data_IF_997724450132
#
_entry.id   IF_997724450132
#
_cell.length_a   1.000
_cell.length_b   1.000
_cell.length_c   1.000
_cell.angle_alpha   90.00
_cell.angle_beta   90.00
_cell.angle_gamma   90.00
#
_symmetry.space_group_name_H-M   'P 1'
#
loop_
_entity.id
_entity.type
_entity.pdbx_description
1 polymer ?
#
# COMPACT_ATOMS: atom_id res chain seq x y z
N UNK A 1 59.89 -3.96 24.74
CA UNK A 1 59.24 -5.93 23.95
C UNK A 1 57.56 -5.70 24.22
N UNK A 2 56.72 -4.98 23.53
CA UNK A 2 55.54 -5.09 22.80
C UNK A 2 54.88 -5.29 23.82
N UNK A 3 53.98 -4.29 24.16
CA UNK A 3 52.77 -3.78 24.64
C UNK A 3 51.56 -3.90 23.58
N UNK A 4 50.87 -5.00 23.43
CA UNK A 4 49.57 -5.05 22.09
C UNK A 4 48.62 -4.82 22.33
N UNK A 5 48.09 -3.50 22.30
CA UNK A 5 46.90 -2.80 22.08
C UNK A 5 46.24 -3.78 21.26
N UNK A 6 44.65 -4.46 21.84
CA UNK A 6 43.62 -5.29 21.03
C UNK A 6 43.07 -3.89 20.55
N UNK A 7 43.52 -3.59 19.28
CA UNK A 7 42.38 -2.59 18.72
C UNK A 7 40.58 -3.47 18.65
N UNK A 8 40.10 -3.22 18.94
CA UNK A 8 38.70 -3.59 18.76
C UNK A 8 38.13 -2.72 17.05
N UNK A 9 38.34 -3.51 16.18
CA UNK A 9 38.25 -3.44 14.78
C UNK A 9 36.80 -3.49 14.88
N UNK A 10 35.75 -2.09 14.83
CA UNK A 10 34.27 -1.65 14.71
C UNK A 10 33.42 -1.28 13.56
N UNK A 11 34.24 -1.04 12.55
CA UNK A 11 34.25 -0.43 11.60
C UNK A 11 33.73 -1.11 10.23
N UNK A 12 33.46 -2.32 10.18
CA UNK A 12 33.53 -3.04 9.12
C UNK A 12 31.55 -4.29 8.71
N UNK A 13 31.12 -4.34 9.84
CA UNK A 13 30.05 -5.12 9.86
C UNK A 13 28.81 -4.49 9.25
N UNK A 14 28.73 -2.92 9.22
CA UNK A 14 27.25 -2.24 9.20
C UNK A 14 26.45 -2.14 7.76
N UNK A 15 27.66 -3.08 6.64
CA UNK A 15 26.98 -2.96 5.38
C UNK A 15 26.35 -4.33 4.95
N UNK A 16 26.38 -5.40 5.74
CA UNK A 16 25.91 -6.98 5.19
C UNK A 16 24.43 -7.14 5.76
N UNK A 17 23.70 -6.42 6.43
CA UNK A 17 22.18 -7.38 6.77
C UNK A 17 21.29 -6.12 6.59
N UNK A 18 20.33 -6.15 5.76
CA UNK A 18 19.15 -5.99 5.47
C UNK A 18 18.27 -6.31 6.60
N UNK A 19 17.34 -5.57 7.84
CA UNK A 19 16.55 -6.11 8.29
C UNK A 19 15.36 -7.13 7.77
N UNK A 20 14.66 -8.19 8.43
CA UNK A 20 13.88 -8.62 7.40
C UNK A 20 12.40 -7.56 8.20
N UNK A 21 11.10 -8.09 7.09
CA UNK A 21 9.78 -7.19 7.56
C UNK A 21 9.33 -8.56 8.46
N UNK A 22 9.34 -7.89 9.39
CA UNK A 22 8.39 -8.95 10.91
C UNK A 22 6.84 -8.74 10.60
N UNK A 23 6.43 -7.60 10.01
CA UNK A 23 5.03 -7.16 10.08
C UNK A 23 4.60 -6.06 8.96
N UNK A 24 4.07 -6.31 8.00
CA UNK A 24 3.91 -5.52 6.90
C UNK A 24 2.40 -5.63 5.99
N UNK A 25 1.98 -4.80 4.87
CA UNK A 25 1.06 -5.34 4.25
C UNK A 25 1.24 -4.54 3.28
N UNK A 26 0.93 -5.48 2.18
CA UNK A 26 0.99 -5.25 0.41
C UNK A 26 -0.66 -4.67 0.36
N UNK A 27 -0.61 -3.15 -0.32
CA UNK A 27 -2.38 -3.02 -0.77
C UNK A 27 -2.29 -3.30 -2.27
N UNK A 28 -3.20 -3.74 -2.69
CA UNK A 28 -3.68 -3.26 -4.40
C UNK A 28 -4.56 -2.52 -4.88
N UNK A 29 -4.47 -0.88 -5.23
CA UNK A 29 -5.85 -0.77 -5.24
C UNK A 29 -6.10 -0.11 -7.14
N UNK A 30 -7.43 -0.32 -7.39
CA UNK A 30 -8.08 0.17 -8.20
C UNK A 30 -8.82 1.76 -8.36
N UNK A 31 -8.90 2.60 -8.76
CA UNK A 31 -9.14 4.33 -8.21
C UNK A 31 -10.26 4.26 -9.81
N UNK A 32 -11.38 3.58 -9.30
CA UNK A 32 -12.47 4.27 -10.53
C UNK A 32 -13.43 5.69 -10.54
N UNK A 33 -13.64 5.98 -11.46
CA UNK A 33 -14.03 7.43 -11.63
C UNK A 33 -15.50 7.10 -12.12
N UNK A 34 -16.55 7.12 -11.23
CA UNK A 34 -17.64 6.77 -11.51
C UNK A 34 -19.01 7.77 -11.50
N UNK A 35 -18.43 9.39 -11.72
CA UNK A 35 -19.43 10.01 -11.16
C UNK A 35 -18.89 11.55 -11.14
N UNK A 36 -19.52 13.08 -11.37
CA UNK A 36 -18.63 14.31 -11.11
C UNK A 36 -18.42 14.34 -9.64
N UNK A 37 -19.75 14.09 -8.59
CA UNK A 37 -19.46 14.40 -7.57
C UNK A 37 -20.29 12.82 -6.41
N UNK A 38 -19.60 12.71 -5.32
CA UNK A 38 -20.91 11.42 -4.22
C UNK A 38 -21.43 12.38 -3.45
N UNK A 39 -22.37 12.85 -2.82
CA UNK A 39 -23.20 12.58 -1.60
C UNK A 39 -22.77 11.65 -0.64
N UNK A 40 -21.05 12.40 -0.04
CA UNK A 40 -21.29 11.21 0.85
C UNK A 40 -22.25 11.09 2.30
N UNK A 41 -22.95 11.70 2.45
CA UNK A 41 -23.90 11.47 3.66
C UNK A 41 -25.53 10.67 3.31
N UNK A 42 -25.68 10.61 1.79
CA UNK A 42 -26.32 10.29 1.57
C UNK A 42 -25.69 9.02 1.08
N UNK A 43 -24.59 8.68 0.63
CA UNK A 43 -23.90 7.36 0.34
C UNK A 43 -23.90 6.44 1.53
N UNK A 44 -23.77 7.31 2.89
CA UNK A 44 -23.40 5.99 4.30
C UNK A 44 -25.12 6.00 4.50
N UNK A 45 -26.13 6.74 3.97
CA UNK A 45 -27.44 6.08 4.24
C UNK A 45 -27.58 4.99 3.22
N UNK A 46 -27.62 4.97 2.47
CA UNK A 46 -27.77 3.93 1.02
C UNK A 46 -26.66 2.32 1.22
N UNK A 47 -26.06 2.99 2.40
CA UNK A 47 -24.96 1.72 2.38
C UNK A 47 -24.98 1.19 3.98
N UNK A 48 -26.35 1.76 4.74
CA UNK A 48 -26.72 1.59 6.26
C UNK A 48 -27.07 0.10 6.59
N UNK A 49 -27.57 -0.83 5.45
CA UNK A 49 -27.45 -2.10 5.63
C UNK A 49 -26.36 -2.85 5.49
N UNK A 50 -25.06 -2.41 5.07
CA UNK A 50 -23.84 -2.97 4.82
C UNK A 50 -22.82 -2.26 5.77
N UNK A 51 -21.33 -2.97 6.05
CA UNK A 51 -20.69 -2.40 7.38
C UNK A 51 -19.94 -0.93 6.92
N UNK A 52 -20.55 0.28 6.65
CA UNK A 52 -20.12 1.29 5.80
C UNK A 52 -19.56 2.45 7.14
N UNK A 53 -18.59 2.56 7.45
CA UNK A 53 -18.01 3.66 8.22
C UNK A 53 -17.15 5.05 7.72
N UNK A 54 -17.10 6.15 8.55
CA UNK A 54 -15.83 7.25 7.78
C UNK A 54 -14.79 7.14 8.27
N UNK A 55 -13.67 6.59 7.62
CA UNK A 55 -12.57 6.62 7.90
C UNK A 55 -11.44 7.78 7.78
N UNK A 56 -11.54 8.30 9.32
CA UNK A 56 -10.07 9.03 9.08
C UNK A 56 -8.97 8.79 8.69
N UNK A 57 -8.21 9.48 8.13
CA UNK A 57 -6.91 9.26 8.29
C UNK A 57 -6.02 9.01 9.54
N UNK A 58 -5.70 7.57 9.54
CA UNK A 58 -4.55 7.90 11.11
C UNK A 58 -4.09 9.15 11.04
N UNK A 59 -4.17 9.77 12.32
CA UNK A 59 -3.69 11.27 12.12
C UNK A 59 -2.12 11.29 12.26
N UNK A 60 -1.70 11.74 11.03
CA UNK A 60 -0.61 11.62 10.84
C UNK A 60 -0.32 13.15 11.33
N UNK A 61 0.78 12.63 12.72
CA UNK A 61 0.93 14.71 13.32
C UNK A 61 2.00 14.72 12.59
N UNK A 62 1.67 15.69 11.77
CA UNK A 62 2.83 16.52 10.78
C UNK A 62 3.84 16.01 9.43
N UNK A 63 3.66 15.55 8.81
CA UNK A 63 4.05 16.34 7.51
C UNK A 63 2.80 17.71 7.42
N UNK A 64 3.10 18.34 6.58
CA UNK A 64 2.69 19.64 5.76
C UNK A 64 1.16 19.11 5.27
N UNK A 65 0.03 18.41 5.86
CA UNK A 65 -0.34 17.76 5.96
C UNK A 65 -1.80 17.84 4.58
N UNK A 66 -1.83 17.45 3.92
CA UNK A 66 -3.23 17.51 3.18
C UNK A 66 -4.31 17.37 3.67
N UNK A 67 -4.92 18.78 4.36
CA UNK A 67 -5.95 18.75 4.92
C UNK A 67 -7.26 18.17 4.05
N UNK A 68 -7.51 16.78 4.20
CA UNK A 68 -8.94 16.05 3.51
C UNK A 68 -10.05 16.72 4.36
N UNK A 69 -10.21 17.71 3.35
CA UNK A 69 -11.69 18.21 4.04
C UNK A 69 -12.62 17.08 4.49
N UNK A 70 -12.89 16.82 3.45
CA UNK A 70 -13.91 15.69 3.92
C UNK A 70 -13.49 13.72 3.99
N UNK A 71 -13.23 13.46 5.15
CA UNK A 71 -12.52 11.51 4.95
C UNK A 71 -13.65 10.66 4.40
N UNK A 72 -13.16 10.10 3.04
CA UNK A 72 -13.64 8.80 2.65
C UNK A 72 -14.81 8.06 2.86
N UNK A 73 -15.47 7.65 2.50
CA UNK A 73 -16.57 6.70 3.32
C UNK A 73 -16.00 5.55 2.90
N UNK A 74 -15.38 4.35 4.04
CA UNK A 74 -15.11 3.49 4.10
C UNK A 74 -16.00 2.07 4.07
N UNK A 75 -15.58 1.00 3.18
CA UNK A 75 -16.56 0.11 3.32
C UNK A 75 -15.91 -1.41 3.40
N UNK A 76 -16.30 -2.92 4.17
CA UNK A 76 -15.50 -3.83 4.15
C UNK A 76 -16.32 -4.92 3.15
N UNK A 77 -15.68 -5.48 2.60
CA UNK A 77 -16.35 -6.19 1.35
C UNK A 77 -15.82 -7.33 1.30
N UNK A 78 -15.63 -7.81 2.67
CA UNK A 78 -14.64 -9.14 3.09
C UNK A 78 -13.72 -9.68 2.69
N UNK A 79 -13.50 -10.65 2.69
CA UNK A 79 -11.86 -11.30 3.01
C UNK A 79 -11.56 -12.08 1.26
N UNK A 80 -10.13 -11.59 0.85
CA UNK A 80 -9.55 -12.16 -0.11
C UNK A 80 -8.10 -13.28 0.19
N UNK A 81 -8.03 -14.55 -0.48
CA UNK A 81 -7.01 -15.19 -0.66
C UNK A 81 -6.40 -14.97 -1.79
N UNK A 82 -5.01 -14.82 -2.36
CA UNK A 82 -4.78 -14.69 -3.70
C UNK A 82 -2.77 -15.43 -3.51
N UNK A 83 -2.87 -15.84 -4.63
CA UNK A 83 -1.64 -16.72 -4.98
C UNK A 83 -0.30 -15.78 -5.49
N UNK A 84 0.09 -15.61 -4.86
CA UNK A 84 1.43 -14.74 -5.82
C UNK A 84 2.80 -15.08 -5.58
N UNK A 85 3.28 -15.42 -6.63
CA UNK A 85 4.93 -16.16 -6.54
C UNK A 85 4.78 -17.58 -5.75
N UNK A 86 3.79 -18.27 -6.09
CA UNK A 86 3.47 -19.47 -4.86
C UNK A 86 3.16 -19.37 -3.75
N UNK A 87 3.05 -17.72 -3.12
CA UNK A 87 2.58 -17.86 -1.53
C UNK A 87 1.16 -17.59 -1.55
N UNK A 88 0.73 -17.91 -0.85
CA UNK A 88 -0.66 -18.29 -0.81
C UNK A 88 -1.14 -16.47 0.56
N UNK A 89 -0.95 -15.92 0.35
CA UNK A 89 -1.26 -14.26 1.03
C UNK A 89 -2.46 -13.91 0.88
N UNK A 90 -3.05 -13.67 2.99
CA UNK A 90 -4.71 -13.59 3.10
C UNK A 90 -4.85 -12.22 3.13
N UNK A 91 -5.88 -11.68 3.29
CA UNK A 91 -6.15 -10.36 3.60
C UNK A 91 -7.96 -9.85 3.59
N UNK A 92 -8.15 -8.50 3.16
CA UNK A 92 -9.41 -8.18 3.22
C UNK A 92 -9.49 -6.72 1.79
N UNK A 93 -10.75 -7.26 1.79
CA UNK A 93 -10.90 -6.21 0.96
C UNK A 93 -12.04 -5.18 0.87
N UNK A 94 -11.75 -4.23 0.85
CA UNK A 94 -12.57 -2.71 0.82
C UNK A 94 -12.88 -1.71 0.03
N UNK A 95 -13.67 -1.12 0.03
CA UNK A 95 -14.12 -0.03 -0.83
C UNK A 95 -13.61 0.84 0.03
N UNK A 96 -13.46 2.77 -0.54
CA UNK A 96 -12.91 4.42 -0.18
C UNK A 96 -13.67 4.66 -1.27
N UNK A 97 -15.17 5.85 -1.16
CA UNK A 97 -15.67 6.50 -1.39
C UNK A 97 -15.58 7.75 -1.39
N UNK A 98 -14.93 8.70 -2.41
CA UNK A 98 -14.71 9.77 -2.51
C UNK A 98 -16.04 10.83 -2.67
N UNK A 99 -15.83 11.90 -2.39
CA UNK A 99 -16.90 12.88 -2.73
C UNK A 99 -16.62 13.47 -4.06
N UNK A 100 -14.97 13.85 -4.78
CA UNK A 100 -15.09 13.90 -5.85
C UNK A 100 -15.24 12.56 -7.26
N UNK A 101 -16.30 12.05 -6.93
CA UNK A 101 -16.99 10.91 -7.70
C UNK A 101 -15.77 9.91 -8.16
N UNK A 102 -15.23 9.77 -7.16
CA UNK A 102 -13.96 8.43 -6.91
C UNK A 102 -14.30 7.72 -6.04
N UNK A 103 -14.44 6.35 -6.41
CA UNK A 103 -14.34 4.81 -5.44
C UNK A 103 -13.03 4.06 -5.67
N UNK A 104 -12.10 4.08 -4.85
CA UNK A 104 -11.41 3.00 -4.82
C UNK A 104 -11.71 1.68 -4.23
N UNK A 105 -11.69 0.79 -4.79
CA UNK A 105 -11.40 -0.83 -4.16
C UNK A 105 -9.93 -1.44 -4.13
N UNK A 106 -9.35 -1.70 -2.79
CA UNK A 106 -8.39 -2.22 -2.34
C UNK A 106 -8.36 -3.72 -1.74
N UNK A 107 -7.35 -4.73 -1.96
CA UNK A 107 -7.16 -5.49 -1.90
C UNK A 107 -5.99 -5.71 -0.45
N UNK A 108 -5.93 -5.73 0.43
CA UNK A 108 -5.10 -5.07 1.69
C UNK A 108 -4.57 -6.41 2.20
N UNK A 109 -3.63 -7.03 1.79
CA UNK A 109 -2.91 -8.62 2.00
C UNK A 109 -1.84 -8.78 3.11
N UNK A 110 -1.72 -8.99 3.82
CA UNK A 110 -0.74 -9.27 4.90
C UNK A 110 0.66 -10.19 4.16
N UNK A 111 1.47 -9.46 4.46
CA UNK A 111 2.77 -9.80 4.43
C UNK A 111 3.25 -11.80 4.75
N UNK A 112 4.39 -12.39 4.27
CA UNK A 112 4.65 -13.28 5.06
C UNK A 112 5.76 -13.15 6.03
N UNK A 113 5.61 -13.86 6.99
CA UNK A 113 6.60 -13.48 8.42
C UNK A 113 7.48 -14.55 8.84
N UNK A 114 8.60 -14.16 8.55
CA UNK A 114 9.42 -12.79 7.93
C UNK A 114 9.60 -12.70 6.54
N UNK A 115 9.56 -11.15 5.81
CA UNK A 115 9.42 -10.91 4.77
C UNK A 115 10.77 -10.07 4.38
N UNK A 116 11.17 -11.19 3.46
CA UNK A 116 12.90 -10.66 2.72
C UNK A 116 12.22 -8.82 2.06
N UNK A 117 13.63 -8.48 1.79
CA UNK A 117 13.44 -7.45 0.47
C UNK A 117 13.19 -8.15 -0.96
N UNK A 118 13.86 -9.15 -1.06
CA UNK A 118 13.68 -10.20 -2.41
C UNK A 118 12.30 -10.62 -2.76
N UNK A 119 12.23 -11.02 -1.60
CA UNK A 119 10.43 -11.08 -1.41
C UNK A 119 9.38 -10.01 -1.59
N UNK A 120 9.95 -9.10 -1.35
CA UNK A 120 9.34 -7.51 -2.14
C UNK A 120 9.29 -7.37 -3.09
N UNK A 121 10.54 -7.41 -3.42
CA UNK A 121 10.61 -7.88 -5.31
C UNK A 121 9.61 -8.19 -5.69
N UNK A 122 9.44 -9.69 -5.68
CA UNK A 122 8.57 -10.79 -6.46
C UNK A 122 7.37 -10.35 -6.39
N UNK A 123 6.93 -9.86 -5.25
CA UNK A 123 5.75 -9.31 -4.86
C UNK A 123 4.99 -8.22 -5.93
N UNK A 124 6.28 -6.99 -5.84
CA UNK A 124 5.69 -6.11 -6.42
C UNK A 124 6.25 -6.18 -7.59
N UNK A 125 7.26 -6.88 -8.63
CA UNK A 125 7.28 -6.95 -9.92
C UNK A 125 6.13 -7.90 -10.58
N UNK A 126 5.54 -8.87 -10.04
CA UNK A 126 4.54 -9.42 -10.69
C UNK A 126 3.13 -8.89 -10.78
N UNK A 127 3.26 -7.22 -9.99
CA UNK A 127 1.71 -6.74 -9.88
C UNK A 127 0.82 -6.66 -10.80
N UNK A 128 1.12 -6.89 -12.59
CA UNK A 128 0.07 -6.97 -13.08
C UNK A 128 -1.16 -8.95 -13.14
N UNK A 129 -0.19 -9.81 -12.93
CA UNK A 129 -0.64 -11.07 -12.29
C UNK A 129 -1.67 -10.90 -11.09
N UNK A 130 -1.43 -10.51 -10.30
CA UNK A 130 -2.56 -10.00 -8.78
C UNK A 130 -3.89 -9.48 -9.29
N UNK A 131 -3.45 -8.49 -10.48
CA UNK A 131 -4.36 -7.76 -10.75
C UNK A 131 -5.39 -8.27 -11.80
N UNK A 132 -5.09 -9.13 -12.99
CA UNK A 132 -5.45 -9.89 -13.79
C UNK A 132 -6.96 -11.27 -12.20
N UNK A 133 -5.83 -11.62 -11.61
CA UNK A 133 -7.03 -12.48 -10.93
C UNK A 133 -8.32 -11.72 -9.58
N UNK A 134 -7.47 -10.12 -9.28
CA UNK A 134 -8.40 -9.73 -8.37
C UNK A 134 -9.44 -8.94 -9.31
N UNK A 135 -9.57 -8.27 -10.37
CA UNK A 135 -10.21 -7.21 -11.63
C UNK A 135 -11.53 -8.35 -11.37
N UNK A 136 -12.05 -9.11 -11.88
CA UNK A 136 -13.48 -10.05 -11.87
C UNK A 136 -14.09 -9.66 -10.94
N UNK A 137 -13.47 -9.69 -9.07
CA UNK A 137 -13.64 -9.44 -7.76
C UNK A 137 -14.14 -8.09 -8.03
N UNK A 138 -13.27 -7.18 -8.15
CA UNK A 138 -13.08 -5.38 -7.85
C UNK A 138 -14.56 -4.91 -8.75
N UNK A 139 -14.52 -5.72 -10.34
CA UNK A 139 -15.46 -4.96 -10.82
C UNK A 139 -17.03 -5.52 -10.62
N UNK A 140 -17.23 -6.95 -9.77
CA UNK A 140 -18.26 -7.20 -9.21
C UNK A 140 -18.52 -6.66 -7.80
N UNK A 141 -18.04 -5.83 -7.40
CA UNK A 141 -17.90 -5.33 -5.99
C UNK A 141 -18.36 -3.58 -6.50
N UNK A 142 -17.57 -2.94 -7.37
CA UNK A 142 -17.80 -1.39 -7.72
C UNK A 142 -19.13 -1.49 -8.60
N UNK A 143 -19.71 -2.80 -9.10
CA UNK A 143 -20.72 -2.77 -9.83
C UNK A 143 -22.01 -2.49 -8.90
N UNK A 144 -21.88 -3.48 -7.85
CA UNK A 144 -22.67 -3.63 -6.88
C UNK A 144 -22.93 -2.55 -5.74
N UNK A 145 -21.54 -1.54 -5.84
CA UNK A 145 -21.61 -0.36 -5.16
C UNK A 145 -22.16 0.62 -5.69
N UNK A 146 -21.62 1.10 -7.32
CA UNK A 146 -22.57 1.77 -8.03
C UNK A 146 -24.50 1.42 -8.40
N UNK A 147 -24.80 0.49 -8.23
CA UNK A 147 -26.29 0.12 -7.98
C UNK A 147 -26.84 0.99 -6.06
N UNK A 148 -25.84 0.63 -5.44
CA UNK A 148 -26.65 1.10 -4.01
C UNK A 148 -26.53 2.52 -4.20
N UNK A 149 -25.19 3.19 -4.75
CA UNK A 149 -25.03 4.25 -4.40
C UNK A 149 -25.44 5.42 -5.97
N UNK A 150 -26.58 4.61 -6.58
CA UNK A 150 -27.42 5.53 -7.46
C UNK A 150 -27.90 6.90 -7.35
N UNK A 151 -28.46 6.90 -6.26
CA UNK A 151 -28.83 8.41 -5.77
C UNK A 151 -27.98 8.72 -5.29
N UNK A 152 -27.43 9.05 -4.51
CA UNK A 152 -26.40 9.32 -4.15
C UNK A 152 -24.72 10.42 -5.29
N UNK A 153 -24.73 9.65 -6.49
CA UNK A 153 -23.65 10.04 -7.46
C UNK A 153 -24.72 11.07 -8.54
N UNK A 154 -23.80 12.22 -8.47
CA UNK A 154 -24.29 13.37 -9.26
C UNK A 154 -23.34 12.88 -10.59
N UNK A 155 -24.58 13.06 -11.82
CA UNK A 155 -24.30 12.55 -12.87
C UNK A 155 -23.43 11.24 -13.54
N UNK A 156 -23.98 10.01 -13.24
CA UNK A 156 -23.27 8.86 -13.05
C UNK A 156 -22.73 8.73 -14.51
N UNK A 157 -20.95 8.33 -14.64
CA UNK A 157 -20.51 7.97 -15.42
C UNK A 157 -19.74 6.56 -14.84
N UNK A 158 -18.93 5.74 -16.34
CA UNK A 158 -17.66 5.71 -15.26
C UNK A 158 -16.62 5.61 -16.81
N UNK A 159 -15.43 6.15 -16.09
CA UNK A 159 -14.65 6.50 -16.68
C UNK A 159 -13.33 5.14 -17.27
N UNK A 160 -13.82 4.75 -18.90
CA UNK A 160 -12.27 4.02 -19.18
C UNK A 160 -11.28 3.93 -18.95
N UNK A 161 -10.29 5.22 -18.20
CA UNK A 161 -9.23 5.14 -17.19
C UNK A 161 -9.82 4.66 -16.01
N UNK A 162 -8.55 3.61 -15.89
CA UNK A 162 -8.79 3.34 -14.30
C UNK A 162 -7.26 3.31 -13.87
N UNK A 163 -7.17 3.94 -12.64
CA UNK A 163 -5.77 3.85 -11.54
C UNK A 163 -4.93 3.00 -11.09
N UNK A 164 -4.27 2.33 -11.38
CA UNK A 164 -4.11 1.36 -10.15
C UNK A 164 -3.08 1.72 -9.46
N UNK A 165 -2.52 1.44 -8.03
CA UNK A 165 -1.17 1.26 -7.28
C UNK A 165 -1.34 0.66 -6.38
N UNK A 166 0.00 -0.10 -6.44
CA UNK A 166 0.71 -1.12 -5.35
C UNK A 166 1.21 -0.58 -4.23
N UNK A 167 0.84 -0.52 -2.96
CA UNK A 167 1.45 0.37 -1.63
C UNK A 167 2.43 -1.09 -0.70
N UNK A 168 3.29 -1.10 -0.12
CA UNK A 168 3.60 -1.70 0.72
C UNK A 168 4.09 -1.13 2.19
N UNK A 169 3.24 -1.10 3.00
CA UNK A 169 3.57 -0.40 4.55
C UNK A 169 4.04 -2.02 5.20
N UNK A 170 5.21 -1.21 5.48
CA UNK A 170 6.32 -2.02 6.56
C UNK A 170 5.74 -1.55 8.06
N UNK A 171 5.17 -2.29 8.67
CA UNK A 171 4.71 -2.04 10.29
C UNK A 171 5.94 -2.37 11.49
N UNK A 172 6.64 -3.29 11.14
CA UNK A 172 7.68 -3.89 11.83
C UNK A 172 8.66 -4.72 10.93
N UNK A 173 9.85 -4.16 11.46
CA UNK A 173 11.30 -4.54 11.35
C UNK A 173 12.22 -5.18 12.26
N UNK A 174 13.02 -6.08 11.64
CA UNK A 174 13.91 -7.29 12.89
C UNK A 174 14.82 -6.30 13.00
N UNK A 175 14.86 -5.94 14.90
CA UNK A 175 15.60 -5.34 15.31
C UNK A 175 15.70 -3.71 15.23
N UNK A 176 16.79 -3.08 15.83
CA UNK A 176 16.96 -1.37 15.93
C UNK A 176 17.76 -0.92 14.81
N UNK A 177 16.57 -0.38 14.03
CA UNK A 177 17.43 0.59 12.63
C UNK A 177 17.46 1.63 12.43
N UNK A 178 18.45 1.92 11.38
CA UNK A 178 18.46 3.45 10.86
C UNK A 178 17.82 3.43 9.90
N UNK A 179 16.35 4.09 9.93
CA UNK A 179 14.97 3.85 8.88
C UNK A 179 15.84 5.08 8.20
N UNK A 180 16.40 6.15 7.84
CA UNK A 180 16.66 7.55 7.15
C UNK A 180 17.83 6.36 6.35
N UNK A 181 19.09 5.51 6.69
CA UNK A 181 20.25 4.72 6.34
C UNK A 181 19.71 3.91 5.20
N UNK A 182 18.51 3.38 5.56
CA UNK A 182 17.55 1.91 5.09
C UNK A 182 17.06 2.52 3.86
N UNK A 183 16.24 3.63 3.91
CA UNK A 183 15.19 4.24 2.96
C UNK A 183 16.16 4.22 1.52
N UNK A 184 17.61 4.96 1.39
CA UNK A 184 18.25 5.24 0.68
C UNK A 184 19.24 3.63 0.45
N UNK A 185 18.83 2.36 0.97
CA UNK A 185 19.73 1.12 0.71
C UNK A 185 19.22 0.76 -0.90
N UNK A 186 19.87 0.90 -1.85
CA UNK A 186 19.97 0.34 -3.44
C UNK A 186 18.87 -0.96 -3.41
N UNK A 187 18.89 -1.98 -2.72
CA UNK A 187 18.33 -3.33 -2.58
C UNK A 187 16.80 -2.54 -2.08
N UNK A 188 16.94 -1.85 -0.95
CA UNK A 188 15.36 -1.61 -0.79
C UNK A 188 14.66 -0.67 -1.69
N UNK A 189 15.42 0.39 -2.63
CA UNK A 189 15.03 0.86 -3.61
C UNK A 189 14.55 0.02 -4.61
N UNK A 190 15.30 -0.82 -5.03
CA UNK A 190 15.26 -1.78 -6.06
C UNK A 190 13.39 -2.72 -5.88
N UNK A 191 13.79 -3.37 -4.64
CA UNK A 191 12.82 -3.99 -4.26
C UNK A 191 11.76 -3.43 -3.98
N UNK A 192 11.07 -2.01 -3.55
CA UNK A 192 9.77 -1.09 -4.11
C UNK A 192 9.66 -1.30 -5.59
N UNK A 193 10.38 -0.88 -6.35
CA UNK A 193 10.44 -1.07 -8.10
C UNK A 193 9.91 -2.62 -8.74
N UNK A 194 10.03 -3.33 -7.51
CA UNK A 194 9.94 -5.06 -8.07
C UNK A 194 11.22 -5.47 -8.86
N UNK A 195 12.56 -4.36 -8.59
CA UNK A 195 13.30 -4.82 -9.18
C UNK A 195 14.74 -6.04 -7.97
N UNK A 196 14.88 -6.92 -8.34
CA UNK A 196 15.83 -7.60 -7.56
C UNK A 196 17.59 -7.67 -8.05
N UNK A 197 17.54 -6.96 -9.15
CA UNK A 197 18.83 -6.18 -9.35
C UNK A 197 19.01 -4.79 -8.75
N UNK A 198 20.48 -4.28 -9.30
CA UNK A 198 20.77 -3.32 -8.29
C UNK A 198 20.53 -2.03 -9.72
N UNK A 199 19.48 -0.93 -9.45
CA UNK A 199 19.19 -0.11 -10.18
C UNK A 199 20.15 0.65 -10.57
N UNK A 200 20.51 0.99 -11.63
CA UNK A 200 21.36 2.46 -12.39
C UNK A 200 21.22 3.96 -11.40
N UNK A 201 22.20 4.41 -11.19
CA UNK A 201 22.26 6.12 -10.88
C UNK A 201 21.21 6.87 -11.00
N UNK A 202 20.65 6.59 -12.53
CA UNK A 202 19.64 7.65 -13.31
C UNK A 202 18.47 6.75 -13.09
N UNK A 203 18.27 5.72 -12.26
CA UNK A 203 16.96 5.24 -12.14
C UNK A 203 16.72 5.17 -10.64
N UNK A 204 17.97 5.11 -9.74
CA UNK A 204 18.20 5.72 -8.13
C UNK A 204 17.36 6.86 -7.98
N UNK A 205 17.54 8.52 -9.21
CA UNK A 205 17.27 9.32 -9.35
C UNK A 205 15.70 9.87 -9.65
N UNK A 206 15.48 8.81 -10.26
CA UNK A 206 13.59 9.03 -10.26
C UNK A 206 13.01 8.74 -9.48
N UNK A 207 13.58 7.63 -8.28
CA UNK A 207 12.71 7.06 -7.01
C UNK A 207 12.37 8.38 -6.41
N UNK A 208 11.31 9.31 -6.68
CA UNK A 208 10.57 10.42 -6.12
C UNK A 208 10.02 9.63 -4.84
N UNK A 209 10.86 10.77 -3.54
CA UNK A 209 10.91 9.73 -1.92
C UNK A 209 9.09 10.33 -1.79
N UNK A 210 8.36 9.65 -1.98
CA UNK A 210 7.04 9.47 -1.68
C UNK A 210 7.08 8.91 -0.40
N UNK A 211 7.26 9.64 0.79
CA UNK A 211 6.34 9.39 1.94
C UNK A 211 7.15 7.98 3.04
N UNK A 212 8.01 7.64 3.04
CA UNK A 212 8.43 6.76 3.60
C UNK A 212 8.01 7.15 5.02
N UNK A 213 7.24 7.40 5.69
CA UNK A 213 6.42 7.83 7.18
C UNK A 213 6.83 6.39 8.28
N UNK A 214 7.65 6.47 8.76
CA UNK A 214 8.63 5.58 9.85
C UNK A 214 7.94 5.76 11.05
N UNK A 215 6.86 5.23 11.52
CA UNK A 215 7.03 5.25 13.12
C UNK A 215 7.57 3.91 13.91
N UNK A 216 7.83 4.68 15.05
CA UNK A 216 8.63 4.19 15.92
C UNK A 216 6.93 4.21 16.59
N UNK A 217 6.95 2.52 17.66
CA UNK A 217 5.89 2.32 18.61
C UNK A 217 6.60 2.55 19.64
#
# INVERSE_FOLDING_TARGET
MTDSATSVNTTNDAAAYLPEIEAGTLTIYLLYDVGDEIDLNLAQNCLAQTKAYRSSPPRVRKSESIEIAQPPLRVELGTVTLALEGMSLNGKLHASIYDLGAVAIASELSLPQPTSWATVADLVGDTLNPLEVLLPRFLSELEELERILQSAITLPHRSAIVEDYTVIIVERLTGNINLAAMSLHPVVKASLLGEKRQLSDDAMGLIVSKLIDFKKV
#
